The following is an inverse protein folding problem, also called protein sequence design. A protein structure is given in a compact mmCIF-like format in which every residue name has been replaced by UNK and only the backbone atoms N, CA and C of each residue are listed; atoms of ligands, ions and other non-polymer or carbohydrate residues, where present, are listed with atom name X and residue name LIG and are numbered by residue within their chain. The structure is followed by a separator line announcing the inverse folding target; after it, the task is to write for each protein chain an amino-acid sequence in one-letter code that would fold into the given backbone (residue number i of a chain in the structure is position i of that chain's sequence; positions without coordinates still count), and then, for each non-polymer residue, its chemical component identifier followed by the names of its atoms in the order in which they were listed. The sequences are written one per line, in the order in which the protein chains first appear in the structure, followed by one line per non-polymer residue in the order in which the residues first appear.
data_IF_098546017297
#
_entry.id   IF_098546017297
#
_cell.length_a   1.000
_cell.length_b   1.000
_cell.length_c   1.000
_cell.angle_alpha   90.00
_cell.angle_beta   90.00
_cell.angle_gamma   90.00
#
_symmetry.space_group_name_H-M   'P 1'
#
loop_
_entity.id
_entity.type
_entity.pdbx_description
1 polymer ?
#
# COMPACT_ATOMS: atom_id res chain seq x y z
N UNK A 1 2.48 4.98 8.33
CA UNK A 1 2.05 5.20 7.33
C UNK A 1 2.08 6.43 6.44
N UNK A 2 2.51 5.38 5.01
CA UNK A 2 3.10 6.53 3.94
C UNK A 2 1.44 6.98 2.91
N UNK A 3 1.94 8.25 2.56
CA UNK A 3 1.04 8.80 1.64
C UNK A 3 1.52 8.99 -0.22
N UNK A 4 0.64 8.60 -0.63
CA UNK A 4 0.97 9.02 -1.99
C UNK A 4 0.12 9.71 -2.93
N UNK A 5 0.59 10.69 -3.22
CA UNK A 5 -0.29 11.42 -3.91
C UNK A 5 0.09 11.25 -5.82
N UNK A 6 -1.34 10.98 -6.16
CA UNK A 6 -1.46 10.29 -7.72
C UNK A 6 -0.89 11.63 -9.12
N UNK A 7 -1.65 12.83 -8.41
CA UNK A 7 -1.55 13.76 -9.46
C UNK A 7 0.10 14.29 -9.22
N UNK A 8 0.74 13.87 -8.48
CA UNK A 8 2.26 14.27 -8.22
C UNK A 8 3.05 13.30 -8.20
N UNK A 9 2.72 12.55 -8.93
CA UNK A 9 3.68 11.05 -8.36
C UNK A 9 3.93 10.11 -9.68
N UNK A 10 4.53 9.92 -10.84
CA UNK A 10 4.38 9.03 -11.77
C UNK A 10 5.56 8.07 -11.26
N UNK A 11 4.75 7.08 -10.22
CA UNK A 11 5.68 5.94 -9.65
C UNK A 11 5.29 4.75 -10.19
N UNK A 12 6.16 3.83 -10.84
CA UNK A 12 5.32 2.61 -11.38
C UNK A 12 4.86 1.78 -10.07
N UNK A 13 3.68 1.41 -10.19
CA UNK A 13 2.68 0.63 -9.45
C UNK A 13 3.67 -0.45 -8.77
N UNK A 14 4.58 -1.13 -9.55
CA UNK A 14 5.98 -2.29 -9.08
C UNK A 14 6.89 -1.77 -8.08
N UNK A 15 6.96 -0.56 -8.26
CA UNK A 15 8.38 0.13 -7.16
C UNK A 15 7.19 0.15 -5.30
N UNK A 16 6.06 0.26 -5.85
CA UNK A 16 5.20 0.61 -4.44
C UNK A 16 4.68 -0.85 -3.56
N UNK A 17 4.54 -1.64 -4.60
CA UNK A 17 3.90 -3.07 -3.98
C UNK A 17 5.52 -3.37 -3.28
N UNK A 18 6.66 -3.66 -4.45
CA UNK A 18 7.90 -3.95 -3.86
C UNK A 18 8.14 -3.44 -2.12
N UNK A 19 7.71 -2.04 -1.89
CA UNK A 19 8.25 -1.76 -0.75
C UNK A 19 7.80 -1.99 0.28
N UNK A 20 5.90 -2.23 0.13
CA UNK A 20 5.01 -2.70 0.93
C UNK A 20 5.45 -3.97 0.78
N UNK A 21 5.79 -5.07 0.35
CA UNK A 21 5.88 -6.33 0.31
C UNK A 21 7.04 -6.69 1.50
N UNK A 22 8.04 -5.82 0.76
CA UNK A 22 10.01 -6.24 1.70
C UNK A 22 9.39 -5.30 3.15
N UNK A 23 8.72 -4.23 2.96
CA UNK A 23 9.31 -3.23 4.24
C UNK A 23 7.71 -4.06 5.46
N UNK A 24 6.87 -5.13 5.08
CA UNK A 24 5.73 -5.13 5.47
C UNK A 24 4.83 -3.37 5.84
N UNK A 25 4.69 -2.86 5.16
CA UNK A 25 4.75 -1.05 5.73
C UNK A 25 3.38 -1.06 4.87
N UNK A 26 2.35 -0.07 5.10
CA UNK A 26 1.09 0.39 4.70
C UNK A 26 1.17 2.00 4.11
N UNK A 27 0.94 1.63 2.90
CA UNK A 27 0.33 3.14 1.88
C UNK A 27 -1.24 3.49 1.51
N UNK A 28 -1.18 4.90 2.13
CA UNK A 28 -2.86 5.43 1.26
C UNK A 28 -2.31 6.11 0.34
N UNK A 29 -3.21 5.90 -0.78
CA UNK A 29 -3.07 6.59 -1.32
C UNK A 29 -4.14 7.63 -1.96
N UNK A 30 -3.95 8.98 -2.37
CA UNK A 30 -4.36 9.97 -1.61
C UNK A 30 -4.32 11.08 -3.55
N UNK A 31 -5.42 11.41 -3.80
CA UNK A 31 -5.44 12.43 -4.78
C UNK A 31 -6.12 13.86 -4.19
N UNK A 32 -5.64 14.68 -4.85
CA UNK A 32 -6.18 16.22 -4.20
C UNK A 32 -6.06 15.99 -2.75
N UNK A 33 -5.29 15.44 -1.73
CA UNK A 33 -5.48 15.33 -0.84
C UNK A 33 -6.46 14.38 0.44
N UNK A 34 -7.47 14.23 -0.56
CA UNK A 34 -8.11 12.65 -0.22
C UNK A 34 -7.88 11.21 -0.26
N UNK A 35 -7.93 10.72 0.36
CA UNK A 35 -7.74 9.37 0.17
C UNK A 35 -8.71 8.65 -0.69
N UNK A 36 -8.41 7.84 -1.48
CA UNK A 36 -8.89 6.97 -3.05
C UNK A 36 -8.74 5.46 -2.52
N UNK A 37 -7.45 5.19 -1.89
CA UNK A 37 -7.74 3.36 -1.98
C UNK A 37 -6.38 3.24 -0.23
N UNK A 38 -6.11 2.10 0.15
CA UNK A 38 -4.85 1.59 0.70
C UNK A 38 -4.32 0.63 0.55
N UNK A 39 -3.36 0.56 0.37
CA UNK A 39 -2.43 -0.93 -0.16
C UNK A 39 -1.87 -1.34 1.66
N UNK A 40 -2.39 -2.68 1.83
CA UNK A 40 -1.85 -3.26 3.19
C UNK A 40 -0.99 -4.35 2.42
N UNK A 41 0.09 -5.03 3.28
CA UNK A 41 0.58 -6.56 3.13
C UNK A 41 -0.34 -7.36 3.35
N UNK A 42 -0.41 -8.41 2.74
CA UNK A 42 -1.06 -9.33 2.63
C UNK A 42 -0.81 -10.51 3.81
N UNK A 43 -1.20 -10.46 4.68
CA UNK A 43 -0.92 -11.48 5.98
C UNK A 43 -2.05 -12.78 5.84
N UNK A 44 -1.34 -14.18 5.85
CA UNK A 44 -2.36 -15.45 5.60
C UNK A 44 -2.28 -15.42 7.68
N UNK A 45 -3.53 -14.45 7.95
CA UNK A 45 -3.67 -15.09 9.50
C UNK A 45 -4.04 -16.77 9.65
N UNK A 46 -3.17 -17.76 9.95
CA UNK A 46 -3.18 -18.97 10.48
C UNK A 46 -4.09 -19.10 11.18
N UNK A 47 -5.79 -18.91 10.57
CA UNK A 47 -6.67 -19.62 11.31
C UNK A 47 -7.44 -20.20 10.51
N UNK A 48 -6.88 -21.50 10.77
CA UNK A 48 -7.41 -23.32 10.25
C UNK A 48 -6.33 -24.51 10.15
N UNK A 49 -6.35 -24.27 11.84
CA UNK A 49 -6.47 -25.80 12.05
C UNK A 49 -7.65 -25.57 13.29
N UNK A 50 -8.50 -26.54 12.35
CA UNK A 50 -9.13 -27.22 13.21
C UNK A 50 -8.54 -28.54 13.30
#
# INVERSE_FOLDING_TARGET
MKHLDIDKTNIDLTVIINEIATNQSEVVITRQGLPVARIVPYTISKSGSR
#
